data_IF_197984204685
#
_entry.id   IF_197984204685
#
_cell.length_a   1.000
_cell.length_b   1.000
_cell.length_c   1.000
_cell.angle_alpha   90.00
_cell.angle_beta   90.00
_cell.angle_gamma   90.00
#
_symmetry.space_group_name_H-M   'P 1'
#
loop_
_entity.id
_entity.type
_entity.pdbx_description
1 polymer ?
#
# COMPACT_ATOMS: atom_id res chain seq x y z
N UNK A 1 -22.20 -88.77 -27.66
CA UNK A 1 -20.80 -89.64 -27.16
C UNK A 1 -19.81 -88.91 -27.90
N UNK A 2 -18.27 -89.19 -27.31
CA UNK A 2 -17.41 -88.45 -27.60
C UNK A 2 -16.77 -87.19 -27.15
N UNK A 3 -16.13 -87.10 -26.13
CA UNK A 3 -14.88 -87.53 -25.21
C UNK A 3 -13.59 -86.73 -25.88
N UNK A 4 -13.35 -86.25 -25.33
CA UNK A 4 -11.29 -86.03 -24.95
C UNK A 4 -11.29 -85.09 -26.58
N UNK A 5 -10.29 -84.28 -25.30
CA UNK A 5 -8.87 -83.50 -25.58
C UNK A 5 -8.85 -82.47 -23.94
N UNK A 6 -8.39 -82.68 -23.19
CA UNK A 6 -7.75 -81.99 -22.40
C UNK A 6 -6.17 -81.44 -22.69
N UNK A 7 -5.70 -80.33 -23.00
CA UNK A 7 -4.71 -79.41 -22.60
C UNK A 7 -4.74 -78.59 -22.12
N UNK A 8 -3.44 -79.15 -20.73
CA UNK A 8 -2.52 -78.28 -20.15
C UNK A 8 -1.62 -78.01 -20.87
N UNK A 9 -1.78 -76.34 -20.42
CA UNK A 9 -0.50 -75.92 -20.93
C UNK A 9 0.16 -74.93 -19.36
N UNK A 10 0.35 -74.64 -18.71
CA UNK A 10 1.10 -73.57 -17.79
C UNK A 10 2.13 -72.56 -18.63
N UNK A 11 1.30 -71.06 -18.01
CA UNK A 11 2.64 -70.10 -18.80
C UNK A 11 2.86 -68.98 -17.52
N UNK A 12 3.07 -68.87 -16.46
CA UNK A 12 3.02 -67.65 -15.91
C UNK A 12 3.99 -66.77 -16.31
N UNK A 13 2.90 -65.72 -16.12
CA UNK A 13 3.91 -64.62 -16.64
C UNK A 13 2.94 -62.90 -16.44
N UNK A 14 3.39 -62.20 -14.91
CA UNK A 14 3.46 -60.96 -14.59
C UNK A 14 2.38 -60.40 -14.79
N UNK A 15 1.77 -59.79 -13.40
CA UNK A 15 1.72 -58.65 -12.80
C UNK A 15 1.73 -57.90 -13.57
N UNK A 16 0.87 -56.83 -14.66
CA UNK A 16 0.49 -55.85 -14.84
C UNK A 16 -0.72 -54.82 -14.62
N UNK A 17 -0.55 -54.74 -13.05
CA UNK A 17 -1.33 -53.65 -12.48
C UNK A 17 -0.86 -52.44 -13.21
N UNK A 18 -1.25 -51.96 -14.46
CA UNK A 18 -1.55 -50.71 -14.80
C UNK A 18 -2.29 -49.93 -13.59
N UNK A 19 -1.05 -49.68 -12.74
CA UNK A 19 -1.56 -48.79 -11.94
C UNK A 19 -0.92 -47.21 -12.45
N UNK A 20 -1.91 -46.56 -12.73
CA UNK A 20 -1.75 -45.23 -12.95
C UNK A 20 -1.63 -44.27 -11.73
N UNK A 21 -0.11 -44.82 -11.03
CA UNK A 21 0.37 -44.16 -9.61
C UNK A 21 0.65 -42.26 -10.72
N UNK A 22 -0.28 -41.63 -10.04
CA UNK A 22 0.46 -40.15 -10.37
C UNK A 22 1.51 -39.92 -9.91
N UNK A 23 2.49 -39.18 -10.49
CA UNK A 23 3.70 -39.03 -10.07
C UNK A 23 3.26 -37.80 -9.01
N UNK A 24 3.82 -38.46 -7.84
CA UNK A 24 4.17 -37.41 -6.79
C UNK A 24 5.55 -37.03 -6.44
N UNK A 25 6.01 -36.36 -7.19
CA UNK A 25 6.71 -35.46 -7.41
C UNK A 25 7.25 -34.17 -6.59
N UNK A 26 7.67 -34.11 -5.52
CA UNK A 26 7.77 -32.86 -4.50
C UNK A 26 8.52 -31.50 -5.42
N UNK A 27 6.92 -30.32 -5.22
CA UNK A 27 7.47 -29.19 -4.69
C UNK A 27 7.12 -28.59 -6.26
N UNK A 28 6.48 -27.54 -5.99
CA UNK A 28 6.36 -26.57 -7.05
C UNK A 28 5.07 -26.21 -7.47
N UNK A 29 4.19 -26.05 -7.20
CA UNK A 29 2.81 -25.05 -7.22
C UNK A 29 1.38 -26.31 -7.53
N UNK A 30 0.63 -26.02 -7.32
CA UNK A 30 -0.47 -26.74 -7.89
C UNK A 30 -0.82 -26.05 -9.48
N UNK A 31 -1.46 -26.99 -10.14
CA UNK A 31 -1.84 -25.96 -11.46
C UNK A 31 -2.90 -24.96 -11.19
N UNK A 32 -3.13 -23.86 -12.04
CA UNK A 32 -4.24 -22.60 -11.01
C UNK A 32 -5.93 -23.60 -11.50
N UNK A 33 -6.63 -23.07 -10.93
CA UNK A 33 -7.90 -23.90 -11.31
C UNK A 33 -8.22 -23.76 -12.88
N UNK A 34 -8.87 -23.87 -13.23
CA UNK A 34 -9.35 -23.89 -14.64
C UNK A 34 -10.89 -23.17 -14.43
N UNK A 35 -11.58 -23.26 -13.06
CA UNK A 35 -12.51 -22.58 -12.84
C UNK A 35 -12.07 -21.53 -12.22
N UNK A 36 -11.23 -20.89 -11.97
CA UNK A 36 -11.05 -19.52 -11.50
C UNK A 36 -11.47 -18.70 -12.98
N UNK A 37 -12.21 -17.60 -12.36
CA UNK A 37 -12.83 -16.24 -13.57
C UNK A 37 -11.59 -16.03 -14.02
N UNK A 38 -10.32 -16.09 -12.75
CA UNK A 38 -9.15 -14.84 -13.59
C UNK A 38 -7.99 -15.66 -14.20
N UNK A 39 -8.20 -17.12 -14.48
CA UNK A 39 -7.62 -18.38 -14.89
C UNK A 39 -7.99 -18.44 -16.66
N UNK A 40 -7.17 -18.10 -17.76
CA UNK A 40 -7.46 -18.16 -19.27
C UNK A 40 -6.38 -19.21 -19.84
N UNK A 41 -7.00 -20.24 -19.96
CA UNK A 41 -6.12 -21.51 -20.39
C UNK A 41 -6.35 -21.53 -21.93
N UNK A 42 -5.22 -21.35 -22.65
CA UNK A 42 -5.43 -21.57 -24.22
C UNK A 42 -4.93 -22.84 -24.46
N UNK A 43 -4.53 -23.68 -23.60
CA UNK A 43 -4.46 -25.29 -23.88
C UNK A 43 -3.80 -26.08 -22.55
N UNK A 44 -4.31 -27.22 -22.14
CA UNK A 44 -3.46 -27.73 -20.58
C UNK A 44 -2.26 -28.44 -21.35
N UNK A 45 -2.12 -28.82 -22.76
CA UNK A 45 -1.13 -29.73 -23.07
C UNK A 45 0.04 -28.87 -23.09
N UNK A 46 1.12 -29.21 -22.59
CA UNK A 46 2.35 -28.99 -22.60
C UNK A 46 3.43 -28.62 -24.07
N UNK A 47 2.98 -29.86 -25.13
CA UNK A 47 2.96 -30.20 -26.29
C UNK A 47 2.49 -28.92 -27.27
N UNK A 48 1.17 -28.66 -26.92
CA UNK A 48 0.63 -27.58 -27.81
C UNK A 48 1.28 -26.44 -27.68
N UNK A 49 1.22 -26.20 -26.70
CA UNK A 49 1.53 -25.04 -25.52
C UNK A 49 3.33 -24.58 -26.45
N UNK A 50 4.06 -25.82 -26.70
CA UNK A 50 5.14 -25.39 -27.03
C UNK A 50 4.95 -24.76 -28.69
N UNK A 51 3.93 -25.21 -29.82
CA UNK A 51 4.00 -25.37 -30.97
C UNK A 51 2.99 -23.88 -31.10
N UNK A 52 2.46 -23.03 -30.01
CA UNK A 52 1.20 -21.57 -30.10
C UNK A 52 2.20 -20.36 -29.86
N UNK A 53 2.39 -19.68 -30.22
CA UNK A 53 2.25 -17.92 -30.06
C UNK A 53 1.13 -17.74 -29.53
N UNK A 54 1.02 -16.55 -28.36
CA UNK A 54 0.16 -16.22 -28.08
C UNK A 54 0.50 -14.88 -26.70
N UNK A 55 -0.37 -13.93 -26.43
CA UNK A 55 0.37 -12.78 -25.72
C UNK A 55 -0.99 -11.85 -24.99
N UNK A 56 -0.42 -12.01 -23.86
CA UNK A 56 -1.79 -11.82 -23.05
C UNK A 56 -2.02 -10.51 -23.21
N UNK A 57 -3.38 -9.43 -22.92
CA UNK A 57 -3.64 -8.60 -22.39
C UNK A 57 -3.40 -7.51 -21.14
N UNK A 58 -3.46 -6.24 -21.87
CA UNK A 58 -2.70 -5.72 -20.69
C UNK A 58 -3.65 -5.99 -19.23
N UNK A 59 -2.48 -6.11 -18.19
CA UNK A 59 -3.40 -6.99 -16.87
C UNK A 59 -2.98 -7.99 -16.43
N UNK A 60 -2.80 -8.53 -17.41
CA UNK A 60 -2.49 -10.29 -17.71
C UNK A 60 -0.80 -10.45 -17.40
N UNK A 61 -0.66 -11.80 -16.67
CA UNK A 61 0.71 -12.35 -16.81
C UNK A 61 0.54 -13.57 -17.90
N UNK A 62 1.36 -13.64 -18.40
CA UNK A 62 2.00 -15.52 -18.94
C UNK A 62 1.93 -16.46 -18.50
N UNK A 63 0.89 -17.10 -18.38
CA UNK A 63 1.53 -18.79 -16.94
C UNK A 63 1.70 -19.91 -18.87
N UNK A 64 2.83 -20.48 -18.15
CA UNK A 64 3.68 -21.26 -18.72
C UNK A 64 4.27 -22.36 -17.80
N UNK A 65 3.70 -22.67 -17.14
CA UNK A 65 4.15 -23.83 -15.90
C UNK A 65 4.51 -25.37 -16.76
N UNK A 66 5.63 -26.11 -16.40
CA UNK A 66 5.55 -27.50 -16.69
C UNK A 66 4.46 -28.34 -16.02
N UNK A 67 3.48 -29.17 -16.94
CA UNK A 67 2.67 -29.83 -16.97
C UNK A 67 1.45 -29.13 -16.28
N UNK A 68 1.26 -27.93 -16.36
CA UNK A 68 0.06 -27.34 -16.50
C UNK A 68 -0.77 -26.81 -17.57
N UNK A 69 0.28 -26.35 -18.86
CA UNK A 69 -0.45 -25.78 -19.75
C UNK A 69 0.37 -24.48 -19.91
N UNK A 70 -0.83 -23.65 -20.42
CA UNK A 70 -0.42 -22.28 -20.98
C UNK A 70 -1.60 -21.48 -20.93
N UNK A 71 -1.44 -19.75 -20.84
CA UNK A 71 -2.54 -19.40 -20.80
C UNK A 71 -2.69 -18.01 -20.10
N UNK A 72 -3.15 -17.31 -19.60
CA UNK A 72 -2.88 -16.18 -19.52
C UNK A 72 -3.91 -16.20 -17.81
N UNK A 73 -3.00 -15.20 -16.63
CA UNK A 73 -3.85 -15.08 -15.48
C UNK A 73 -4.35 -13.20 -15.27
N UNK A 74 -5.15 -13.26 -14.85
CA UNK A 74 -5.09 -11.70 -14.52
C UNK A 74 -4.76 -11.38 -13.40
N UNK A 75 -3.79 -10.15 -13.57
CA UNK A 75 -3.07 -9.51 -12.36
C UNK A 75 -4.01 -8.91 -11.64
N UNK A 76 -3.85 -9.15 -10.38
CA UNK A 76 -4.57 -8.36 -9.12
C UNK A 76 -4.11 -6.73 -9.46
N UNK A 77 -4.84 -5.71 -9.79
CA UNK A 77 -4.04 -4.15 -9.68
C UNK A 77 -3.48 -4.37 -8.13
N UNK A 78 -2.57 -3.75 -8.02
CA UNK A 78 -1.71 -3.46 -6.86
C UNK A 78 -2.64 -2.85 -5.58
N UNK A 79 -2.53 -3.03 -4.21
CA UNK A 79 -3.51 -2.48 -3.28
C UNK A 79 -3.37 -0.75 -3.73
N UNK A 80 -4.19 -0.31 -2.84
CA UNK A 80 -4.33 1.52 -2.84
C UNK A 80 -2.92 1.78 -2.10
N UNK A 81 -1.89 2.78 -2.76
CA UNK A 81 -1.71 3.39 -1.68
C UNK A 81 -1.81 4.50 -0.74
N UNK A 82 -2.09 4.01 0.48
CA UNK A 82 -2.94 4.64 1.44
C UNK A 82 -2.03 6.04 2.01
N UNK A 83 -2.06 7.05 2.21
CA UNK A 83 -1.22 7.68 3.58
C UNK A 83 -1.51 7.71 4.52
N UNK A 84 0.00 7.46 5.01
CA UNK A 84 0.62 6.74 6.36
C UNK A 84 0.14 7.93 7.85
N UNK A 85 -1.32 7.00 8.60
CA UNK A 85 -2.07 7.80 9.73
C UNK A 85 -0.70 8.19 10.63
N UNK A 86 0.64 7.45 10.74
CA UNK A 86 1.81 7.96 11.11
C UNK A 86 2.29 8.85 10.84
N UNK A 87 2.24 9.54 9.81
CA UNK A 87 2.73 10.51 8.73
C UNK A 87 2.03 12.16 9.47
N UNK A 88 2.92 12.81 10.35
CA UNK A 88 2.42 14.57 11.18
C UNK A 88 1.34 14.97 10.12
N UNK A 89 1.86 14.81 8.99
CA UNK A 89 1.58 15.52 7.44
C UNK A 89 0.50 14.97 7.29
N UNK A 90 -0.20 13.64 7.67
CA UNK A 90 -1.74 13.37 6.69
C UNK A 90 -2.42 13.60 8.57
N UNK A 91 -3.71 13.83 7.82
CA UNK A 91 -4.89 14.51 8.72
C UNK A 91 -6.19 13.41 8.37
N UNK A 92 -6.55 12.16 8.81
CA UNK A 92 -7.63 11.56 8.27
C UNK A 92 -8.75 12.27 8.99
N UNK A 93 -10.06 12.73 7.87
CA UNK A 93 -11.43 13.13 8.25
C UNK A 93 -12.08 11.53 8.60
N UNK A 94 -11.99 10.36 7.79
CA UNK A 94 -12.81 9.34 8.06
C UNK A 94 -11.74 8.15 6.87
N UNK A 95 -11.78 6.75 7.59
CA UNK A 95 -11.57 5.78 6.92
C UNK A 95 -12.08 5.16 5.90
N UNK A 96 -13.56 5.26 6.17
CA UNK A 96 -14.47 4.71 5.52
C UNK A 96 -15.26 5.68 3.89
N UNK A 97 -14.40 5.12 2.75
CA UNK A 97 -15.18 5.75 1.70
C UNK A 97 -16.62 6.00 1.40
N UNK A 98 -16.89 5.65 1.96
CA UNK A 98 -18.66 5.85 1.83
C UNK A 98 -19.05 7.01 2.98
N UNK A 99 -18.40 7.17 3.78
CA UNK A 99 -18.42 8.20 4.76
C UNK A 99 -17.97 9.33 3.91
N UNK A 100 -17.00 9.08 3.30
CA UNK A 100 -16.16 10.05 2.62
C UNK A 100 -17.32 10.99 1.76
N UNK A 101 -17.60 9.66 1.06
CA UNK A 101 -18.05 10.91 -0.19
C UNK A 101 -20.04 11.39 0.23
N UNK A 102 -19.97 11.51 1.87
CA UNK A 102 -21.39 12.05 2.17
C UNK A 102 -20.80 13.17 3.04
N UNK A 103 -19.56 13.63 3.66
CA UNK A 103 -18.96 14.60 4.18
C UNK A 103 -18.76 15.85 3.18
N UNK A 104 -18.48 16.57 3.37
CA UNK A 104 -17.87 17.92 2.79
C UNK A 104 -17.25 18.73 4.15
N UNK A 105 -15.51 18.64 3.40
CA UNK A 105 -14.51 19.32 4.22
C UNK A 105 -13.60 20.15 3.16
N UNK A 106 -12.33 20.97 3.79
CA UNK A 106 -11.71 21.43 3.17
C UNK A 106 -10.24 21.30 3.95
N UNK A 107 -9.52 21.71 3.08
CA UNK A 107 -8.42 21.29 3.83
C UNK A 107 -7.62 22.67 4.05
N UNK A 108 -6.35 23.59 4.65
CA UNK A 108 -5.64 24.49 4.98
C UNK A 108 -4.87 24.69 4.13
N UNK A 109 -4.44 25.36 3.35
CA UNK A 109 -3.20 25.67 2.23
C UNK A 109 -1.77 25.71 3.39
N UNK A 110 -0.98 25.10 3.23
CA UNK A 110 -0.65 24.24 2.05
C UNK A 110 -0.69 22.85 2.11
N UNK A 111 -1.88 22.04 2.46
CA UNK A 111 -2.40 20.82 2.42
C UNK A 111 -3.22 20.89 1.48
N UNK A 112 -3.44 19.59 0.72
CA UNK A 112 -4.16 19.06 -0.35
C UNK A 112 -4.97 17.76 0.21
N UNK A 113 -6.67 17.91 -0.45
CA UNK A 113 -7.23 17.07 0.23
C UNK A 113 -7.14 15.83 -0.58
N UNK A 114 -6.86 14.26 -0.37
CA UNK A 114 -7.04 13.19 -0.96
C UNK A 114 -8.74 12.26 -0.53
N UNK A 115 -8.75 11.40 -1.30
CA UNK A 115 -9.84 10.62 -0.86
C UNK A 115 -9.80 9.61 -2.44
N UNK A 116 -10.18 8.21 -1.57
CA UNK A 116 -9.98 7.03 -1.96
C UNK A 116 -10.45 6.28 -1.48
N UNK A 117 -10.17 4.51 -1.84
CA UNK A 117 -10.39 3.70 -0.76
C UNK A 117 -10.12 3.40 0.08
N UNK A 118 -9.19 4.11 0.65
CA UNK A 118 -8.41 4.34 1.77
C UNK A 118 -8.96 5.15 2.85
N UNK A 119 -10.26 5.30 2.54
CA UNK A 119 -10.92 7.22 3.09
C UNK A 119 -10.78 8.06 2.41
N UNK A 120 -10.72 9.12 3.69
CA UNK A 120 -10.51 10.90 3.06
C UNK A 120 -9.83 11.96 3.86
N UNK A 121 -9.32 12.92 3.42
CA UNK A 121 -8.48 13.83 4.62
C UNK A 121 -7.57 14.65 3.98
N UNK A 122 -6.54 15.33 4.67
CA UNK A 122 -5.72 16.10 4.24
C UNK A 122 -4.36 15.87 4.32
N UNK A 123 -3.48 15.68 3.03
CA UNK A 123 -1.88 15.67 3.56
C UNK A 123 -1.13 17.15 2.48
N UNK A 124 -0.01 17.36 3.64
CA UNK A 124 0.81 18.42 3.43
C UNK A 124 2.07 18.54 4.57
N UNK A 125 2.72 19.62 4.56
CA UNK A 125 4.21 19.57 4.72
C UNK A 125 3.40 19.24 6.34
N UNK A 126 4.79 18.30 7.19
CA UNK A 126 4.28 18.22 8.53
C UNK A 126 4.13 19.82 9.15
N UNK A 127 3.74 19.94 9.63
CA UNK A 127 3.27 21.51 10.27
C UNK A 127 4.94 21.41 11.26
N UNK A 128 5.19 23.09 10.93
CA UNK A 128 6.60 23.35 11.64
C UNK A 128 6.60 23.09 12.92
N UNK A 129 7.60 22.59 13.56
CA UNK A 129 7.30 22.26 14.80
C UNK A 129 7.02 23.43 15.65
N UNK A 130 6.10 23.12 17.07
CA UNK A 130 6.21 24.83 17.22
C UNK A 130 7.56 25.18 18.28
N UNK A 131 8.07 26.56 18.23
CA UNK A 131 8.95 26.73 19.28
C UNK A 131 8.69 26.27 20.67
N UNK A 132 10.26 25.82 21.21
CA UNK A 132 9.58 24.99 21.82
C UNK A 132 9.60 26.31 23.65
N UNK A 133 8.29 26.31 23.92
CA UNK A 133 7.82 27.35 25.22
C UNK A 133 9.17 27.29 26.52
N UNK A 134 9.75 26.16 26.83
CA UNK A 134 10.63 25.91 27.64
C UNK A 134 12.37 26.34 27.25
N UNK A 135 12.43 26.78 26.01
CA UNK A 135 13.86 27.35 25.47
C UNK A 135 13.69 28.52 25.45
N UNK A 136 14.47 29.29 26.76
CA UNK A 136 14.85 30.67 27.05
C UNK A 136 14.81 31.39 25.69
N UNK A 137 15.00 31.57 24.17
CA UNK A 137 15.25 32.35 23.38
C UNK A 137 14.02 32.04 22.98
N UNK A 138 13.12 31.92 23.62
CA UNK A 138 11.37 31.69 22.62
C UNK A 138 10.73 32.27 23.42
N UNK A 139 9.95 33.47 23.42
CA UNK A 139 9.22 34.34 24.26
C UNK A 139 7.48 34.48 22.99
N UNK A 140 6.81 33.88 23.95
CA UNK A 140 5.20 33.71 23.69
C UNK A 140 5.15 34.98 23.34
N UNK A 141 3.77 35.53 22.51
CA UNK A 141 2.81 36.70 23.27
C UNK A 141 1.15 36.15 23.42
N UNK A 142 1.47 34.44 22.37
CA UNK A 142 -0.18 34.13 22.43
C UNK A 142 -0.03 33.08 22.34
N UNK A 143 -0.40 31.80 22.44
CA UNK A 143 -0.59 30.33 21.85
C UNK A 143 -1.86 29.99 20.75
N UNK A 144 -2.73 31.25 21.11
CA UNK A 144 -4.12 31.20 20.49
C UNK A 144 -3.60 32.14 18.80
N UNK A 145 -3.85 31.61 17.89
CA UNK A 145 -3.78 32.57 16.44
C UNK A 145 -4.36 32.68 15.86
N UNK A 146 -5.94 33.41 16.64
CA UNK A 146 -6.67 34.07 16.34
C UNK A 146 -6.23 35.14 17.33
N UNK A 147 -5.65 35.04 18.10
CA UNK A 147 -5.75 36.46 19.26
C UNK A 147 -4.32 36.97 18.55
N UNK A 148 -3.57 36.20 17.76
CA UNK A 148 -1.89 36.32 17.22
C UNK A 148 -2.63 37.63 15.75
N UNK A 149 -4.01 37.26 15.20
CA UNK A 149 -4.09 38.76 14.56
C UNK A 149 -4.82 39.66 14.80
N UNK A 150 -4.89 40.04 15.93
CA UNK A 150 -5.56 40.74 16.72
C UNK A 150 -4.49 42.04 17.13
N UNK A 151 -3.29 41.31 17.86
CA UNK A 151 -2.22 41.98 18.39
C UNK A 151 -0.98 42.54 17.88
N UNK A 152 -0.64 43.35 17.69
CA UNK A 152 0.66 44.11 17.67
C UNK A 152 1.49 43.92 18.54
N UNK A 153 2.58 43.55 18.28
CA UNK A 153 3.67 43.90 18.71
C UNK A 153 5.03 43.56 18.26
N UNK A 154 6.01 43.92 18.81
CA UNK A 154 7.83 43.85 18.41
C UNK A 154 8.05 43.28 18.94
N UNK A 155 9.42 42.77 18.19
CA UNK A 155 10.06 41.59 19.09
C UNK A 155 11.73 42.87 19.40
N UNK A 156 12.42 42.60 20.01
CA UNK A 156 13.60 43.07 20.13
C UNK A 156 14.63 42.98 19.18
N UNK A 157 15.75 44.15 19.33
CA UNK A 157 16.83 43.74 18.05
C UNK A 157 17.14 42.24 17.62
N UNK A 158 17.57 41.76 17.17
CA UNK A 158 18.04 40.58 17.09
C UNK A 158 16.93 38.94 17.46
N UNK A 159 16.09 39.45 17.96
CA UNK A 159 14.80 38.31 17.47
C UNK A 159 13.90 38.54 16.09
N UNK A 160 13.42 37.48 16.02
CA UNK A 160 12.87 36.83 14.13
C UNK A 160 11.36 36.95 14.98
N UNK A 161 10.55 37.28 14.32
CA UNK A 161 9.07 37.49 14.78
C UNK A 161 8.54 35.85 13.80
N UNK A 162 7.76 35.21 14.99
CA UNK A 162 7.01 34.25 14.51
C UNK A 162 5.60 33.81 14.58
N UNK A 163 4.61 33.50 13.84
CA UNK A 163 3.20 34.14 13.54
C UNK A 163 2.00 32.57 12.75
N UNK A 164 2.38 31.45 13.49
CA UNK A 164 1.61 30.44 12.86
C UNK A 164 0.71 29.50 13.39
N UNK A 165 0.60 28.81 13.66
CA UNK A 165 -0.54 27.29 13.89
C UNK A 165 -0.42 27.09 15.48
N UNK A 166 1.31 27.74 15.53
CA UNK A 166 0.92 27.84 17.35
C UNK A 166 0.98 28.75 17.83
N UNK A 167 0.68 29.65 16.98
CA UNK A 167 0.66 31.24 17.94
C UNK A 167 1.82 31.97 17.44
N UNK A 168 1.97 33.22 18.32
CA UNK A 168 3.25 34.20 17.46
C UNK A 168 3.55 34.68 18.98
N UNK A 169 4.61 34.88 18.59
CA UNK A 169 5.99 35.44 19.32
C UNK A 169 7.21 35.71 18.63
N UNK A 170 8.22 35.97 19.54
CA UNK A 170 9.47 35.79 19.29
C UNK A 170 11.10 35.13 19.43
N UNK A 171 11.54 34.62 18.48
CA UNK A 171 12.54 33.91 18.66
C UNK A 171 13.93 34.38 18.77
N UNK A 172 14.87 34.55 19.26
CA UNK A 172 16.17 34.68 19.08
C UNK A 172 16.94 34.97 20.07
N UNK A 173 18.28 35.02 20.08
CA UNK A 173 19.01 35.34 21.49
C UNK A 173 18.87 36.55 22.19
N UNK A 174 17.92 36.20 23.50
CA UNK A 174 17.84 37.12 24.16
C UNK A 174 19.33 38.36 24.62
N UNK A 175 19.06 39.47 23.77
CA UNK A 175 19.92 40.47 24.30
C UNK A 175 19.93 40.51 25.94
N UNK A 176 21.13 41.21 26.40
CA UNK A 176 21.13 41.57 27.83
C UNK A 176 20.31 42.74 28.34
N UNK A 177 19.24 42.77 28.14
CA UNK A 177 18.87 44.25 28.22
C UNK A 177 19.86 45.41 29.18
N UNK A 178 20.42 46.08 28.61
CA UNK A 178 20.95 47.06 29.09
C UNK A 178 20.46 47.55 29.65
N UNK A 179 20.82 47.65 31.07
CA UNK A 179 20.75 48.88 32.09
C UNK A 179 21.22 49.90 31.94
N UNK A 180 20.55 50.74 31.60
CA UNK A 180 20.98 52.41 31.04
C UNK A 180 20.73 53.03 33.04
N UNK A 181 21.74 53.08 32.98
CA UNK A 181 22.41 53.59 34.71
C UNK A 181 22.29 55.19 34.34
N UNK A 182 21.37 55.78 34.51
CA UNK A 182 21.18 57.54 34.83
C UNK A 182 22.14 58.00 35.41
N UNK A 183 22.79 58.98 35.35
CA UNK A 183 23.49 59.88 35.65
C UNK A 183 23.01 60.16 37.20
#
# INVERSE_FOLDING_TARGET
MRACALLLLAASSIVGLLGCDPPTGGGGGACPDPSDPGVHYVSQDPDECALIDFVCAEGQRLMTEPGCGCGCIDEEPPPPVCPDPGDPGVRYVSHDPNECALIDFDCSPPEKLFSGECGCGCVGPAPEACPDAADPDVRYVSHDPEYCHLVDFICAPGEELFSDACGCGCVGPALPVGRTQGN
#
